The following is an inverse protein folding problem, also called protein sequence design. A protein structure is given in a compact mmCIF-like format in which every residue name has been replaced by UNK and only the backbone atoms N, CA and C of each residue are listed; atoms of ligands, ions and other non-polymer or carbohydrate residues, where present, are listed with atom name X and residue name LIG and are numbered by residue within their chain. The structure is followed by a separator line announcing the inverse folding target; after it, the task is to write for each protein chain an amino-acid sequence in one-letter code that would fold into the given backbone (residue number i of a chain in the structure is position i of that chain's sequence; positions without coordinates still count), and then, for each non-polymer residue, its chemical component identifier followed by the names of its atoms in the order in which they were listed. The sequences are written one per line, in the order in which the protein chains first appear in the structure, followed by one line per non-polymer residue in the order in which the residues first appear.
data_IF_648539690548
#
_entry.id   IF_648539690548
#
_cell.length_a   1.000
_cell.length_b   1.000
_cell.length_c   1.000
_cell.angle_alpha   90.00
_cell.angle_beta   90.00
_cell.angle_gamma   90.00
#
_symmetry.space_group_name_H-M   'P 1'
#
loop_
_entity.id
_entity.type
_entity.pdbx_description
1 polymer ?
#
# COMPACT_ATOMS: atom_id res chain seq x y z
N UNK A 1 -7.96 30.66 -11.83
CA UNK A 1 -8.72 30.03 -13.04
C UNK A 1 -10.35 29.64 -12.32
N UNK A 2 -10.97 31.00 -12.12
CA UNK A 2 -12.36 30.52 -11.50
C UNK A 2 -13.71 29.48 -12.60
N UNK A 3 -13.53 28.63 -12.10
CA UNK A 3 -14.43 27.40 -13.26
C UNK A 3 -16.03 27.78 -12.35
N UNK A 4 -16.56 28.85 -13.59
CA UNK A 4 -18.13 28.98 -13.52
C UNK A 4 -18.73 27.63 -13.72
N UNK A 5 -19.25 26.50 -12.56
CA UNK A 5 -19.86 25.50 -12.66
C UNK A 5 -21.80 25.91 -12.91
N UNK A 6 -21.44 26.05 -14.29
CA UNK A 6 -23.29 26.65 -14.62
C UNK A 6 -23.77 25.13 -14.48
N UNK A 7 -24.81 24.51 -13.52
CA UNK A 7 -25.23 23.78 -12.99
C UNK A 7 -26.82 23.79 -12.77
N UNK A 8 -27.59 24.74 -14.28
CA UNK A 8 -28.65 24.86 -14.46
C UNK A 8 -29.35 25.78 -15.82
N UNK A 9 -29.74 24.77 -16.44
CA UNK A 9 -30.18 24.58 -17.74
C UNK A 9 -30.21 25.50 -19.01
N UNK A 10 -30.75 25.40 -20.07
CA UNK A 10 -30.77 25.72 -21.52
C UNK A 10 -30.49 27.21 -21.90
N UNK A 11 -31.11 28.09 -20.82
CA UNK A 11 -31.15 29.38 -21.11
C UNK A 11 -29.97 30.23 -21.71
N UNK A 12 -28.59 29.69 -20.78
CA UNK A 12 -27.27 30.52 -21.02
C UNK A 12 -26.77 30.19 -22.45
N UNK A 13 -27.50 29.01 -23.32
CA UNK A 13 -26.48 28.40 -24.21
C UNK A 13 -27.11 28.77 -25.81
N UNK A 14 -28.86 28.73 -25.13
CA UNK A 14 -29.41 29.94 -26.70
C UNK A 14 -28.98 31.41 -27.06
N UNK A 15 -28.80 31.90 -25.31
CA UNK A 15 -28.02 33.53 -25.76
C UNK A 15 -26.41 33.44 -25.90
N UNK A 16 -25.84 32.40 -25.90
CA UNK A 16 -24.28 32.15 -25.60
C UNK A 16 -23.66 33.56 -26.52
N UNK A 17 -24.23 34.17 -27.75
CA UNK A 17 -24.00 35.25 -28.36
C UNK A 17 -23.95 36.83 -27.32
N UNK A 18 -24.78 36.98 -27.03
CA UNK A 18 -25.36 38.06 -26.64
C UNK A 18 -24.86 38.06 -25.03
N UNK A 19 -24.24 36.84 -24.33
CA UNK A 19 -23.37 36.73 -23.15
C UNK A 19 -21.73 37.42 -23.08
N UNK A 20 -21.48 36.78 -24.59
CA UNK A 20 -20.45 37.58 -25.21
C UNK A 20 -20.14 39.15 -25.64
N UNK A 21 -21.77 39.58 -25.72
CA UNK A 21 -21.51 41.16 -26.22
C UNK A 21 -21.00 41.78 -25.20
N UNK A 22 -20.98 41.61 -23.62
CA UNK A 22 -20.72 42.17 -22.60
C UNK A 22 -21.66 43.30 -21.97
N UNK A 23 -23.18 43.60 -22.95
CA UNK A 23 -23.74 44.53 -22.53
C UNK A 23 -24.78 44.06 -21.29
N UNK A 24 -24.14 43.93 -20.56
CA UNK A 24 -25.32 43.30 -18.83
C UNK A 24 -24.78 43.94 -17.99
N UNK A 25 -25.71 44.32 -17.18
CA UNK A 25 -25.60 44.74 -15.60
C UNK A 25 -25.63 43.96 -14.97
N UNK A 26 -24.87 43.65 -13.68
CA UNK A 26 -24.80 42.49 -12.71
C UNK A 26 -25.53 43.08 -11.52
N UNK A 27 -26.76 42.20 -11.50
CA UNK A 27 -27.74 42.68 -10.34
C UNK A 27 -26.99 42.04 -8.78
N UNK A 28 -27.60 42.20 -7.90
CA UNK A 28 -27.13 42.29 -6.65
C UNK A 28 -28.21 41.94 -6.06
N UNK A 29 -27.96 40.77 -5.17
CA UNK A 29 -28.58 39.52 -4.27
C UNK A 29 -28.80 40.26 -2.87
N UNK A 30 -30.15 40.55 -2.63
CA UNK A 30 -29.73 41.15 -1.07
C UNK A 30 -29.89 39.82 -0.40
N UNK A 31 -29.11 39.53 0.83
CA UNK A 31 -28.61 38.60 1.56
C UNK A 31 -28.12 37.79 0.93
N UNK A 32 -27.11 37.81 -0.37
CA UNK A 32 -26.09 36.38 -0.65
C UNK A 32 -24.82 37.43 -0.27
N UNK A 33 -24.12 36.37 -0.57
CA UNK A 33 -22.29 36.67 -0.84
C UNK A 33 -22.21 37.24 -2.28
N UNK A 34 -21.13 38.97 -2.02
CA UNK A 34 -21.20 39.21 -3.37
C UNK A 34 -20.39 38.19 -4.39
N UNK A 35 -19.63 37.42 -3.82
CA UNK A 35 -19.39 36.31 -4.93
C UNK A 35 -18.75 34.79 -4.32
N UNK A 36 -18.13 33.36 -5.13
CA UNK A 36 -17.67 32.55 -4.32
C UNK A 36 -16.26 32.23 -5.24
N UNK A 37 -15.70 31.43 -4.09
CA UNK A 37 -14.25 30.83 -4.25
C UNK A 37 -14.67 29.60 -4.00
N UNK A 38 -14.65 28.24 -5.49
CA UNK A 38 -14.59 27.47 -5.13
C UNK A 38 -12.79 26.74 -5.18
N UNK A 39 -12.08 25.97 -4.01
CA UNK A 39 -11.00 25.59 -4.22
C UNK A 39 -11.18 23.80 -3.68
N UNK A 40 -10.22 23.16 -4.26
CA UNK A 40 -10.05 21.83 -4.37
C UNK A 40 -8.86 21.80 -3.33
N UNK A 41 -8.70 21.29 -2.40
CA UNK A 41 -7.70 21.54 -1.18
C UNK A 41 -7.37 19.60 -1.34
N UNK A 42 -5.97 20.12 -1.79
CA UNK A 42 -5.16 18.32 -1.23
C UNK A 42 -4.57 18.71 0.18
N UNK A 43 -5.47 18.63 0.95
CA UNK A 43 -4.38 19.00 2.22
C UNK A 43 -4.63 18.08 3.14
N UNK A 44 -3.82 17.96 4.23
CA UNK A 44 -3.74 16.49 5.36
C UNK A 44 -5.02 17.08 6.26
N UNK A 45 -5.46 18.42 6.42
CA UNK A 45 -6.87 19.15 7.21
C UNK A 45 -8.19 19.20 6.51
N UNK A 46 -8.09 18.57 4.99
CA UNK A 46 -9.07 19.01 4.57
C UNK A 46 -10.06 17.42 4.18
N UNK A 47 -11.05 17.31 5.09
CA UNK A 47 -11.73 16.12 5.12
C UNK A 47 -13.11 15.96 5.08
N UNK A 48 -13.48 17.16 5.27
CA UNK A 48 -14.91 17.23 4.68
C UNK A 48 -15.14 18.66 3.60
N UNK A 49 -16.34 19.27 4.03
CA UNK A 49 -16.59 20.69 3.11
C UNK A 49 -16.63 21.51 3.46
N UNK A 50 -15.90 22.49 3.51
CA UNK A 50 -15.78 23.78 4.37
C UNK A 50 -16.71 24.96 3.96
N UNK A 51 -17.26 25.63 3.84
CA UNK A 51 -18.27 26.47 3.99
C UNK A 51 -17.69 27.79 4.78
N UNK A 52 -17.39 28.93 4.14
CA UNK A 52 -16.91 30.02 5.14
C UNK A 52 -16.89 31.58 4.38
N UNK A 53 -17.54 32.26 5.11
CA UNK A 53 -17.63 34.12 4.69
C UNK A 53 -16.32 34.25 4.74
N UNK A 54 -15.46 35.30 4.12
CA UNK A 54 -14.64 36.07 4.17
C UNK A 54 -14.84 37.74 4.47
N UNK A 55 -14.20 38.60 5.16
CA UNK A 55 -14.55 39.80 5.69
C UNK A 55 -14.75 40.26 4.53
N UNK A 56 -14.82 39.97 3.32
CA UNK A 56 -15.48 41.21 2.12
C UNK A 56 -16.44 40.24 1.60
N UNK A 57 -17.40 39.28 2.43
CA UNK A 57 -18.72 39.26 1.79
C UNK A 57 -18.35 37.95 0.44
N UNK A 58 -17.22 37.06 0.73
CA UNK A 58 -17.39 36.04 -0.65
C UNK A 58 -17.33 34.63 0.04
N UNK A 59 -17.90 33.79 -0.52
CA UNK A 59 -18.38 32.68 -0.20
C UNK A 59 -16.91 31.89 -0.30
N UNK A 60 -16.21 31.20 0.69
CA UNK A 60 -14.66 30.40 0.01
C UNK A 60 -15.33 29.01 0.64
N UNK A 61 -15.59 28.10 -0.38
CA UNK A 61 -15.69 26.55 -0.63
C UNK A 61 -14.46 25.43 -0.51
N UNK A 62 -14.23 25.07 0.09
CA UNK A 62 -13.20 24.26 0.07
C UNK A 62 -13.76 22.08 0.05
N UNK A 63 -13.54 22.04 -1.16
CA UNK A 63 -13.81 20.89 -1.46
C UNK A 63 -12.45 19.98 -1.11
N UNK A 64 -12.70 18.38 -0.77
CA UNK A 64 -11.47 17.63 -0.71
C UNK A 64 -11.38 17.21 -2.01
N UNK A 65 -9.86 16.95 -2.34
CA UNK A 65 -9.43 16.80 -3.85
C UNK A 65 -10.70 15.61 -4.42
N UNK A 66 -10.56 14.60 -3.57
CA UNK A 66 -11.28 12.94 -4.09
C UNK A 66 -12.59 13.15 -4.42
N UNK A 67 -13.45 14.53 -4.35
CA UNK A 67 -14.71 14.69 -4.68
C UNK A 67 -14.41 15.13 -6.11
N UNK A 68 -13.14 15.82 -6.28
CA UNK A 68 -13.48 16.58 -7.96
C UNK A 68 -13.78 15.61 -9.02
N UNK A 69 -13.66 14.26 -9.66
CA UNK A 69 -14.02 13.17 -10.48
C UNK A 69 -15.47 13.25 -10.07
N UNK A 70 -16.12 13.54 -8.93
CA UNK A 70 -17.85 13.28 -8.83
C UNK A 70 -18.29 14.65 -9.23
N UNK A 71 -17.71 15.71 -9.23
CA UNK A 71 -17.69 17.10 -9.20
C UNK A 71 -18.34 17.15 -10.88
N UNK A 72 -17.23 16.77 -11.38
CA UNK A 72 -17.03 17.19 -13.31
C UNK A 72 -17.61 15.78 -13.79
N UNK A 73 -18.26 14.60 -13.38
CA UNK A 73 -18.67 13.61 -13.89
C UNK A 73 -20.46 13.73 -13.48
N UNK A 74 -20.76 15.36 -13.58
CA UNK A 74 -22.13 15.34 -13.39
C UNK A 74 -22.81 15.11 -14.82
N UNK A 75 -23.18 14.10 -15.16
CA UNK A 75 -24.27 13.30 -15.81
C UNK A 75 -24.97 11.91 -14.92
N UNK A 76 -26.12 11.78 -15.14
CA UNK A 76 -26.96 11.30 -14.55
C UNK A 76 -28.24 11.32 -13.30
N UNK A 77 -28.81 10.72 -13.38
CA UNK A 77 -30.28 10.56 -12.07
C UNK A 77 -29.84 10.72 -10.66
N UNK A 78 -28.55 11.44 -10.43
CA UNK A 78 -28.23 11.80 -9.23
C UNK A 78 -28.77 12.46 -8.81
N UNK A 79 -28.54 12.70 -6.58
CA UNK A 79 -29.62 14.02 -6.09
C UNK A 79 -28.90 15.17 -6.46
N UNK A 80 -29.98 16.06 -6.58
CA UNK A 80 -29.20 17.48 -6.51
C UNK A 80 -27.55 17.67 -5.44
N UNK A 81 -27.03 18.66 -6.69
CA UNK A 81 -25.84 18.87 -6.53
C UNK A 81 -25.63 19.84 -4.66
N UNK A 82 -26.55 20.44 -4.13
CA UNK A 82 -26.86 20.96 -3.06
C UNK A 82 -26.85 19.57 -2.12
N UNK A 83 -27.96 18.65 -2.24
CA UNK A 83 -27.73 17.47 -1.62
C UNK A 83 -25.95 16.62 -1.20
N UNK A 84 -25.71 16.59 -2.34
CA UNK A 84 -24.67 16.00 -2.73
C UNK A 84 -23.35 16.33 -1.91
N UNK A 85 -23.15 17.85 -1.87
CA UNK A 85 -22.22 18.36 -1.34
C UNK A 85 -22.68 19.18 -0.01
N UNK A 86 -23.90 18.74 0.39
CA UNK A 86 -23.83 19.37 1.69
C UNK A 86 -24.14 21.06 1.83
N UNK A 87 -24.69 21.71 0.78
CA UNK A 87 -24.95 23.16 0.91
C UNK A 87 -25.30 23.72 1.82
N UNK A 88 -24.74 24.47 2.84
CA UNK A 88 -25.89 24.94 3.46
C UNK A 88 -27.09 26.19 3.09
N UNK A 89 -28.37 25.83 3.58
CA UNK A 89 -29.25 26.20 3.04
C UNK A 89 -29.51 27.90 2.95
N UNK A 90 -28.67 28.66 3.68
CA UNK A 90 -28.64 29.86 3.70
C UNK A 90 -27.43 30.66 2.18
N UNK A 91 -27.46 29.49 1.68
CA UNK A 91 -26.56 29.40 0.22
C UNK A 91 -27.26 29.49 -1.25
N UNK A 92 -28.10 28.79 -0.73
CA UNK A 92 -28.99 27.96 -1.98
C UNK A 92 -29.99 29.07 -2.10
N UNK A 93 -30.64 29.36 -3.63
CA UNK A 93 -30.99 30.83 -3.88
C UNK A 93 -32.39 29.83 -3.99
N UNK A 94 -33.15 30.90 -3.14
CA UNK A 94 -34.76 31.29 -3.30
C UNK A 94 -35.36 31.41 -4.55
N UNK A 95 -36.60 30.74 -4.76
CA UNK A 95 -37.20 31.26 -6.34
C UNK A 95 -37.97 32.91 -6.01
N UNK A 96 -37.63 33.34 -5.32
CA UNK A 96 -38.31 34.53 -5.12
C UNK A 96 -37.16 35.89 -4.07
N UNK A 97 -36.05 35.89 -4.70
CA UNK A 97 -34.75 36.84 -4.39
C UNK A 97 -35.62 38.41 -5.10
N UNK A 98 -36.20 38.75 -4.26
CA UNK A 98 -35.77 40.96 -4.59
C UNK A 98 -34.59 41.02 -5.05
N UNK A 99 -34.84 41.62 -6.73
CA UNK A 99 -33.94 41.89 -7.29
C UNK A 99 -34.24 43.24 -7.24
N UNK A 100 -33.50 43.95 -6.68
CA UNK A 100 -33.59 46.07 -6.47
C UNK A 100 -33.24 46.22 -8.10
N UNK A 101 -34.16 46.63 -9.20
CA UNK A 101 -33.99 47.36 -10.44
C UNK A 101 -34.63 49.01 -10.04
N UNK A 102 -33.24 49.69 -10.52
CA UNK A 102 -34.14 51.21 -11.01
C UNK A 102 -33.81 51.07 -12.04
N UNK A 103 -34.97 51.71 -12.43
CA UNK A 103 -36.08 52.01 -13.61
C UNK A 103 -36.63 51.43 -14.41
N UNK A 104 -37.60 51.43 -15.00
CA UNK A 104 -39.19 50.50 -16.10
C UNK A 104 -38.72 50.32 -17.25
N UNK A 105 -38.44 49.67 -18.00
CA UNK A 105 -39.55 50.00 -19.48
C UNK A 105 -40.17 48.31 -19.16
N UNK A 106 -41.51 48.55 -20.35
CA UNK A 106 -42.53 48.19 -20.30
C UNK A 106 -42.70 47.29 -21.46
N UNK A 107 -43.22 45.55 -21.07
CA UNK A 107 -43.99 44.88 -22.04
C UNK A 107 -43.86 44.22 -23.32
N UNK A 108 -44.28 42.93 -23.49
CA UNK A 108 -44.86 42.61 -24.45
C UNK A 108 -45.06 41.17 -24.62
N UNK A 109 -46.39 40.64 -24.29
CA UNK A 109 -46.82 39.31 -24.14
C UNK A 109 -46.85 38.52 -25.62
N UNK A 110 -46.54 37.38 -25.97
CA UNK A 110 -47.68 36.76 -26.85
C UNK A 110 -46.91 34.88 -26.55
N UNK A 111 -48.16 34.27 -26.07
CA UNK A 111 -49.20 33.13 -26.85
C UNK A 111 -48.52 31.45 -26.50
N UNK A 112 -48.78 30.81 -25.66
CA UNK A 112 -48.78 29.07 -26.03
C UNK A 112 -49.44 28.76 -27.42
N UNK A 113 -49.12 27.72 -27.74
CA UNK A 113 -49.55 26.41 -27.36
C UNK A 113 -49.01 24.86 -28.04
N UNK A 114 -49.28 24.12 -28.04
CA UNK A 114 -49.82 23.22 -26.96
C UNK A 114 -48.77 22.02 -27.13
N UNK A 115 -49.38 20.23 -26.14
CA UNK A 115 -48.81 19.15 -26.01
C UNK A 115 -48.77 17.83 -26.73
N UNK A 116 -48.07 16.57 -26.34
CA UNK A 116 -48.72 15.41 -25.98
C UNK A 116 -47.54 14.66 -26.67
N UNK A 117 -46.73 13.49 -25.81
CA UNK A 117 -46.98 11.97 -25.63
C UNK A 117 -46.63 11.41 -24.79
N UNK A 118 -46.79 10.39 -24.11
CA UNK A 118 -46.20 9.53 -22.67
C UNK A 118 -45.78 8.65 -23.58
N UNK A 119 -44.84 7.89 -22.51
CA UNK A 119 -44.90 6.86 -22.22
C UNK A 119 -43.67 6.44 -21.32
N UNK A 120 -44.22 5.42 -20.20
CA UNK A 120 -44.42 4.08 -19.34
C UNK A 120 -43.19 3.87 -19.08
N UNK A 121 -43.24 4.02 -18.00
CA UNK A 121 -42.13 2.70 -17.24
C UNK A 121 -42.01 1.20 -16.62
N UNK A 122 -41.11 0.80 -17.13
CA UNK A 122 -41.31 -0.62 -15.95
C UNK A 122 -39.78 -0.48 -14.75
N UNK A 123 -40.70 -1.04 -13.88
CA UNK A 123 -40.18 -1.39 -12.59
C UNK A 123 -39.26 -2.49 -12.20
N UNK A 124 -38.41 -2.93 -11.49
CA UNK A 124 -37.49 -3.54 -11.56
C UNK A 124 -37.46 -4.64 -11.57
N UNK A 125 -37.20 -6.40 -11.57
CA UNK A 125 -37.30 -7.71 -11.40
C UNK A 125 -36.11 -8.36 -10.86
N UNK A 126 -36.39 -8.68 -9.28
CA UNK A 126 -34.95 -9.34 -8.37
C UNK A 126 -34.90 -10.41 -8.65
N UNK A 127 -33.76 -11.14 -8.14
CA UNK A 127 -33.35 -12.24 -8.11
C UNK A 127 -33.60 -13.95 -8.66
N UNK A 128 -32.91 -14.55 -8.96
CA UNK A 128 -32.44 -16.07 -8.99
C UNK A 128 -31.26 -16.41 -8.93
N UNK A 129 -30.57 -16.71 -8.01
CA UNK A 129 -29.13 -17.63 -7.79
C UNK A 129 -29.55 -18.69 -8.61
N UNK A 130 -28.46 -19.19 -9.34
CA UNK A 130 -27.62 -20.15 -9.89
C UNK A 130 -26.18 -20.57 -9.87
N UNK A 131 -25.26 -21.41 -9.12
CA UNK A 131 -23.79 -21.63 -8.82
C UNK A 131 -23.08 -22.42 -9.85
N UNK A 132 -22.19 -21.49 -10.93
CA UNK A 132 -21.16 -22.11 -11.43
C UNK A 132 -20.54 -20.90 -11.74
N UNK A 133 -20.21 -19.72 -11.05
CA UNK A 133 -19.23 -18.98 -11.89
C UNK A 133 -17.84 -19.07 -11.19
N UNK A 134 -16.61 -19.22 -12.11
CA UNK A 134 -15.61 -19.21 -10.91
C UNK A 134 -15.93 -17.21 -11.21
N UNK A 135 -15.39 -16.97 -9.68
CA UNK A 135 -15.73 -15.88 -8.81
C UNK A 135 -14.55 -14.69 -9.81
N UNK A 136 -14.74 -14.21 -11.08
CA UNK A 136 -13.97 -12.89 -11.52
C UNK A 136 -13.58 -11.32 -10.47
N UNK A 137 -14.26 -12.39 -9.28
CA UNK A 137 -13.72 -11.23 -8.57
C UNK A 137 -12.89 -10.62 -7.72
N UNK A 138 -11.57 -9.76 -7.82
CA UNK A 138 -10.23 -9.71 -7.82
C UNK A 138 -10.47 -9.84 -6.15
N UNK A 139 -9.10 -10.28 -5.70
CA UNK A 139 -8.61 -10.03 -4.76
C UNK A 139 -9.16 -8.52 -3.87
N UNK A 140 -9.60 -8.70 -2.51
CA UNK A 140 -10.38 -7.18 -2.42
C UNK A 140 -10.29 -6.74 -1.15
N UNK A 141 -9.52 -5.58 -0.49
CA UNK A 141 -9.50 -5.69 0.89
C UNK A 141 -9.86 -4.09 1.25
N UNK A 142 -10.90 -4.38 2.51
CA UNK A 142 -11.28 -3.09 2.71
C UNK A 142 -10.52 -1.85 3.96
N UNK A 143 -10.08 -1.02 3.02
CA UNK A 143 -9.44 0.12 3.72
C UNK A 143 -10.38 0.91 4.74
N UNK A 144 -11.48 1.10 4.27
CA UNK A 144 -12.50 2.13 5.37
C UNK A 144 -13.26 2.55 4.16
N UNK A 145 -14.24 3.06 5.24
CA UNK A 145 -14.85 4.21 4.55
C UNK A 145 -14.72 5.74 3.85
N UNK A 146 -15.30 6.02 3.10
CA UNK A 146 -15.06 7.76 2.62
C UNK A 146 -15.79 8.20 3.31
N UNK A 147 -14.75 9.90 3.90
CA UNK A 147 -15.86 10.90 5.38
C UNK A 147 -17.14 11.14 4.90
N UNK A 148 -17.12 11.27 3.51
CA UNK A 148 -18.65 12.24 3.08
C UNK A 148 -19.51 11.14 2.94
N UNK A 149 -19.15 10.65 2.25
CA UNK A 149 -20.39 9.39 1.63
C UNK A 149 -20.57 8.49 2.53
N UNK A 150 -19.60 7.67 3.46
CA UNK A 150 -19.53 6.34 3.92
C UNK A 150 -19.23 5.54 3.11
N UNK A 151 -18.98 5.53 1.41
CA UNK A 151 -18.38 4.90 0.78
C UNK A 151 -17.61 3.77 0.90
N UNK A 152 -17.50 2.66 0.79
CA UNK A 152 -16.54 1.63 1.22
C UNK A 152 -15.31 1.96 -0.14
N UNK A 153 -14.21 1.84 0.57
CA UNK A 153 -12.66 1.93 -0.30
C UNK A 153 -12.23 0.72 0.05
N UNK A 154 -11.82 -0.04 -1.54
CA UNK A 154 -11.72 -0.95 -1.64
C UNK A 154 -9.94 -0.90 -2.37
N UNK A 155 -9.34 -1.41 -1.80
CA UNK A 155 -7.36 -2.58 -2.38
C UNK A 155 -7.77 -3.48 -2.68
N UNK A 156 -7.22 -3.46 -4.15
CA UNK A 156 -7.07 -4.62 -4.97
C UNK A 156 -5.55 -5.40 -5.19
N UNK A 157 -4.84 -5.79 -4.38
CA UNK A 157 -3.87 -5.76 -4.77
C UNK A 157 -3.21 -6.81 -6.08
N UNK A 158 -3.90 -7.45 -6.49
CA UNK A 158 -3.79 -8.64 -7.62
C UNK A 158 -4.15 -7.77 -9.17
N UNK A 159 -4.57 -6.85 -8.47
CA UNK A 159 -4.91 -5.69 -10.27
C UNK A 159 -4.12 -5.15 -10.72
N UNK A 160 -3.54 -5.12 -11.64
CA UNK A 160 -2.35 -4.80 -12.41
C UNK A 160 -2.94 -3.70 -13.49
N UNK A 161 -4.20 -3.77 -13.79
CA UNK A 161 -4.89 -2.50 -14.44
C UNK A 161 -5.09 -1.20 -13.71
N UNK A 162 -5.07 -1.21 -12.65
CA UNK A 162 -5.32 -0.22 -11.11
C UNK A 162 -3.88 0.08 -11.29
N UNK A 163 -3.12 -0.94 -10.37
CA UNK A 163 -1.76 -0.72 -9.91
C UNK A 163 -0.76 -0.96 -10.51
N UNK A 164 0.64 -0.77 -10.97
CA UNK A 164 1.67 -1.23 -11.43
C UNK A 164 2.39 -2.21 -10.72
N UNK A 165 2.38 -1.27 -9.16
CA UNK A 165 3.35 -2.22 -8.50
C UNK A 165 2.23 -2.03 -6.84
N UNK A 166 2.47 -3.14 -6.38
CA UNK A 166 1.79 -2.89 -4.79
C UNK A 166 2.02 -3.01 -3.69
N UNK A 167 3.69 -2.23 -3.68
CA UNK A 167 4.18 -1.65 -2.49
C UNK A 167 3.54 -1.06 -1.74
N UNK A 168 3.50 -1.27 -0.64
CA UNK A 168 2.17 -0.24 0.27
C UNK A 168 3.06 0.16 1.69
N UNK A 169 2.95 1.94 1.51
CA UNK A 169 3.68 2.23 2.40
C UNK A 169 2.12 2.87 3.62
N UNK A 170 2.31 2.70 4.99
CA UNK A 170 1.72 3.01 6.20
C UNK A 170 2.16 4.04 6.93
N UNK A 171 2.00 4.80 7.03
CA UNK A 171 2.57 6.49 7.73
C UNK A 171 1.71 6.89 8.61
N UNK A 172 1.76 7.45 9.89
CA UNK A 172 0.80 8.12 10.47
C UNK A 172 1.79 8.39 12.09
N UNK A 173 1.54 9.07 12.76
CA UNK A 173 1.94 9.78 13.96
C UNK A 173 1.54 8.33 14.80
N UNK A 174 2.06 8.75 16.04
CA UNK A 174 2.06 7.68 17.40
C UNK A 174 0.51 7.45 17.74
N UNK A 175 -0.23 6.47 18.15
CA UNK A 175 -1.06 6.46 18.14
C UNK A 175 -2.54 6.09 17.23
N UNK A 176 -2.43 6.68 15.84
CA UNK A 176 -3.19 6.70 15.00
C UNK A 176 -3.60 5.23 14.07
N UNK A 177 -3.79 4.31 14.86
CA UNK A 177 -4.20 2.80 14.83
C UNK A 177 -3.11 2.38 13.57
N UNK A 178 -2.01 2.13 13.24
CA UNK A 178 -1.35 1.58 11.93
C UNK A 178 -0.54 0.51 12.42
N UNK A 179 -0.61 -0.27 13.61
CA UNK A 179 -0.98 -1.64 13.97
C UNK A 179 -2.41 -2.23 13.86
N UNK A 180 -2.70 -1.60 14.48
CA UNK A 180 -4.56 -2.21 14.10
C UNK A 180 -4.94 -2.00 12.58
N UNK A 181 -4.77 -1.34 11.68
CA UNK A 181 -4.85 -1.17 10.35
C UNK A 181 -4.00 -2.18 9.37
N UNK A 182 -2.52 -2.42 10.09
CA UNK A 182 -1.98 -3.74 9.14
C UNK A 182 -2.64 -4.69 9.75
N UNK A 183 -2.82 -5.26 11.02
CA UNK A 183 -3.60 -6.44 11.66
C UNK A 183 -5.00 -6.67 10.72
N UNK A 184 -5.87 -5.84 10.65
CA UNK A 184 -6.73 -5.86 9.62
C UNK A 184 -6.49 -5.74 8.43
N UNK A 185 -5.44 -5.53 7.59
CA UNK A 185 -5.16 -5.32 5.96
C UNK A 185 -4.51 -7.21 6.05
N UNK A 186 -3.66 -7.69 6.94
CA UNK A 186 -3.52 -9.19 6.51
C UNK A 186 -4.39 -9.75 6.95
N UNK A 187 -5.14 -9.72 8.04
CA UNK A 187 -6.35 -10.62 8.28
C UNK A 187 -7.30 -10.94 7.18
N UNK A 188 -7.38 -9.82 6.77
CA UNK A 188 -8.19 -9.75 5.40
C UNK A 188 -7.80 -9.85 3.87
N UNK A 189 -6.04 -10.40 4.00
CA UNK A 189 -5.97 -10.94 2.54
C UNK A 189 -5.70 -12.50 3.21
N UNK A 190 -5.70 -12.68 4.42
CA UNK A 190 -5.42 -14.12 4.38
C UNK A 190 -6.83 -14.71 4.13
N UNK A 191 -8.26 -14.21 4.70
CA UNK A 191 -9.57 -14.47 5.03
C UNK A 191 -9.93 -14.52 3.22
N UNK A 192 -9.79 -13.65 2.41
CA UNK A 192 -9.80 -13.49 1.26
C UNK A 192 -8.71 -14.29 -0.14
N UNK A 193 -7.99 -14.95 0.62
CA UNK A 193 -6.99 -15.58 -0.22
C UNK A 193 -7.13 -16.48 -1.64
N UNK A 194 -8.10 -16.95 -1.68
CA UNK A 194 -9.02 -17.59 -2.38
C UNK A 194 -9.38 -16.98 -3.58
N UNK A 195 -9.52 -15.53 -3.77
CA UNK A 195 -9.56 -14.24 -4.52
C UNK A 195 -7.92 -14.19 -5.19
N UNK A 196 -7.39 -14.30 -4.68
CA UNK A 196 -5.12 -14.30 -5.50
C UNK A 196 -5.86 -14.72 -6.52
N UNK A 197 -4.81 -14.39 -7.48
CA UNK A 197 -4.63 -14.94 -9.28
C UNK A 197 -4.30 -16.60 -8.61
N UNK A 198 -4.90 -17.36 -9.45
CA UNK A 198 -5.24 -18.76 -9.60
C UNK A 198 -5.34 -19.12 -8.50
N UNK A 199 -6.34 -18.68 -7.62
CA UNK A 199 -6.61 -19.28 -6.23
C UNK A 199 -5.16 -19.42 -5.62
N UNK A 200 -4.17 -18.88 -5.93
CA UNK A 200 -2.72 -19.55 -4.95
C UNK A 200 -2.90 -18.91 -3.60
N UNK A 201 -1.87 -19.58 -2.85
CA UNK A 201 -2.03 -19.17 -1.27
C UNK A 201 -1.02 -18.13 -1.50
N UNK A 202 -1.51 -16.99 -0.44
CA UNK A 202 -0.84 -16.03 -0.17
C UNK A 202 0.54 -16.05 0.76
N UNK A 203 1.50 -15.59 0.59
CA UNK A 203 2.70 -15.60 1.77
C UNK A 203 3.02 -14.25 1.85
N UNK A 204 2.93 -14.49 3.36
CA UNK A 204 3.27 -12.85 4.18
C UNK A 204 4.65 -12.87 5.29
N UNK A 205 5.71 -12.19 5.38
CA UNK A 205 6.59 -12.00 6.20
C UNK A 205 6.43 -11.14 6.80
N UNK A 206 6.36 -11.31 8.03
CA UNK A 206 6.45 -10.07 9.18
C UNK A 206 7.62 -9.51 10.23
N UNK A 207 8.54 -8.74 10.09
CA UNK A 207 9.34 -8.45 11.15
C UNK A 207 8.86 -7.54 12.35
N UNK A 208 8.65 -8.03 13.17
CA UNK A 208 8.14 -7.25 13.83
C UNK A 208 9.23 -6.99 15.37
N UNK A 209 9.49 -5.37 15.19
CA UNK A 209 10.24 -4.62 16.17
C UNK A 209 9.48 -4.81 17.71
N UNK A 210 8.16 -4.26 17.78
CA UNK A 210 7.79 -4.30 19.27
C UNK A 210 6.63 -5.49 19.85
N UNK A 211 6.67 -6.42 19.28
CA UNK A 211 5.57 -7.38 19.84
C UNK A 211 4.43 -7.21 19.49
N UNK A 212 4.04 -6.37 18.30
CA UNK A 212 2.65 -6.17 18.07
C UNK A 212 1.68 -7.12 17.44
N UNK A 213 2.28 -8.32 16.71
CA UNK A 213 2.08 -9.15 15.78
C UNK A 213 2.16 -10.73 16.46
N UNK A 214 2.00 -10.91 17.68
CA UNK A 214 2.31 -12.04 18.47
C UNK A 214 1.39 -12.31 19.36
N UNK A 215 0.70 -11.50 19.58
CA UNK A 215 -0.96 -11.89 20.46
C UNK A 215 -1.49 -13.15 19.75
N UNK A 216 -2.64 -13.89 20.74
CA UNK A 216 -2.97 -14.88 20.39
C UNK A 216 -4.41 -14.75 19.61
N UNK A 217 -4.91 -13.59 19.60
CA UNK A 217 -6.13 -13.06 18.61
C UNK A 217 -5.51 -13.00 17.11
N UNK A 218 -4.82 -11.93 17.16
CA UNK A 218 -3.91 -12.37 15.76
C UNK A 218 -3.17 -13.35 14.92
N UNK A 219 -2.65 -14.09 15.36
CA UNK A 219 -2.28 -15.57 15.15
C UNK A 219 -3.33 -16.52 15.08
N UNK A 220 -4.25 -16.65 16.00
CA UNK A 220 -5.19 -17.37 15.33
C UNK A 220 -6.50 -16.98 14.48
N UNK A 221 -6.50 -15.48 14.49
CA UNK A 221 -7.74 -15.37 13.00
C UNK A 221 -6.89 -15.23 11.67
N UNK A 222 -4.91 -15.67 11.50
CA UNK A 222 -4.44 -15.56 10.49
C UNK A 222 -3.41 -16.82 10.40
N UNK A 223 -3.61 -17.75 11.45
CA UNK A 223 -2.99 -18.62 11.36
C UNK A 223 -1.40 -18.60 10.98
N UNK A 224 -0.83 -17.11 12.04
CA UNK A 224 0.72 -17.14 11.79
C UNK A 224 1.81 -17.69 12.58
N UNK A 225 2.24 -18.26 11.95
CA UNK A 225 3.74 -19.08 12.55
C UNK A 225 4.39 -17.72 13.57
N UNK A 226 4.91 -17.99 14.87
CA UNK A 226 6.05 -17.09 15.48
C UNK A 226 6.66 -17.67 15.61
N UNK A 227 8.10 -17.02 14.98
CA UNK A 227 9.61 -17.21 15.20
C UNK A 227 10.18 -16.23 16.22
N UNK A 228 11.27 -16.31 17.34
CA UNK A 228 11.84 -15.65 17.72
C UNK A 228 13.48 -15.92 16.80
N UNK A 229 14.61 -15.01 17.04
CA UNK A 229 16.07 -14.82 17.12
C UNK A 229 16.31 -16.20 17.38
N UNK A 230 16.27 -17.20 17.14
CA UNK A 230 16.95 -18.35 18.05
C UNK A 230 16.62 -19.55 17.30
N UNK A 231 17.35 -20.54 16.32
CA UNK A 231 17.44 -21.23 15.47
C UNK A 231 16.22 -21.16 14.85
N UNK A 232 16.31 -20.09 13.72
CA UNK A 232 15.56 -20.05 12.62
C UNK A 232 15.83 -20.84 11.79
N UNK A 233 14.75 -21.48 11.11
CA UNK A 233 14.86 -23.20 9.81
C UNK A 233 15.77 -22.87 8.86
N UNK A 234 16.17 -21.91 8.38
CA UNK A 234 17.26 -21.87 7.33
C UNK A 234 18.35 -21.33 7.79
N UNK A 235 19.37 -21.63 6.66
CA UNK A 235 20.96 -21.45 6.58
C UNK A 235 21.01 -19.76 5.26
N UNK A 236 21.44 -18.78 5.87
CA UNK A 236 21.64 -17.72 4.87
C UNK A 236 22.59 -18.21 3.84
N UNK A 237 23.50 -18.73 3.78
CA UNK A 237 24.50 -19.38 3.24
C UNK A 237 24.11 -20.58 1.96
N UNK A 238 22.94 -21.03 1.91
CA UNK A 238 22.33 -21.94 1.46
C UNK A 238 22.20 -21.92 0.02
N UNK A 239 22.48 -22.25 -0.96
CA UNK A 239 22.50 -22.23 -2.13
C UNK A 239 21.36 -22.32 -3.21
N UNK A 240 20.90 -20.85 -4.11
CA UNK A 240 19.56 -21.28 -4.94
C UNK A 240 19.89 -20.42 -6.32
N UNK A 241 19.23 -21.38 -7.05
CA UNK A 241 19.28 -20.77 -8.53
C UNK A 241 20.78 -20.99 -9.01
N UNK A 242 21.07 -21.05 -10.36
CA UNK A 242 21.62 -21.36 -11.39
C UNK A 242 22.72 -20.11 -12.13
N UNK A 243 22.84 -19.26 -11.60
CA UNK A 243 23.69 -17.68 -11.74
C UNK A 243 25.03 -18.17 -11.79
N UNK A 244 25.66 -18.64 -12.58
CA UNK A 244 27.31 -18.92 -12.62
C UNK A 244 28.22 -18.37 -11.30
N UNK A 245 28.99 -19.00 -11.03
CA UNK A 245 29.60 -18.26 -9.86
C UNK A 245 28.88 -18.73 -8.63
N UNK A 246 27.49 -18.98 -8.06
CA UNK A 246 26.55 -18.97 -7.44
C UNK A 246 27.57 -18.57 -5.70
N UNK A 247 28.44 -19.79 -5.35
CA UNK A 247 28.99 -19.63 -4.18
C UNK A 247 29.07 -18.15 -3.64
N UNK A 248 30.18 -18.10 -4.69
CA UNK A 248 30.64 -16.43 -4.74
C UNK A 248 29.90 -15.23 -4.41
N UNK A 249 28.78 -15.01 -5.03
CA UNK A 249 28.00 -14.09 -5.48
C UNK A 249 27.42 -13.81 -3.94
N UNK A 250 26.55 -15.49 -3.65
CA UNK A 250 26.12 -15.62 -2.06
C UNK A 250 27.05 -14.78 -0.77
N UNK A 251 28.12 -15.31 -1.20
CA UNK A 251 29.19 -14.82 -0.22
C UNK A 251 29.55 -13.20 -0.26
N UNK A 252 29.76 -12.97 -1.29
CA UNK A 252 30.05 -11.27 -1.46
C UNK A 252 28.62 -10.53 -0.84
N UNK A 253 27.54 -11.26 -1.26
CA UNK A 253 25.91 -10.36 -0.89
C UNK A 253 25.80 -10.79 0.57
N UNK A 254 26.22 -11.73 1.25
CA UNK A 254 26.01 -12.22 2.76
C UNK A 254 27.55 -10.96 3.18
N UNK A 255 28.88 -10.85 2.94
CA UNK A 255 29.91 -9.78 3.66
C UNK A 255 28.97 -8.28 3.39
N UNK A 256 28.46 -8.28 2.42
CA UNK A 256 28.16 -6.68 2.38
C UNK A 256 26.82 -6.47 3.36
N UNK A 257 26.12 -7.22 3.57
CA UNK A 257 25.10 -7.67 4.52
C UNK A 257 26.04 -7.06 5.79
N UNK A 258 26.76 -8.13 6.06
CA UNK A 258 27.07 -7.83 7.80
C UNK A 258 27.98 -6.63 7.16
N UNK A 259 28.75 -6.12 6.17
CA UNK A 259 29.22 -4.69 6.18
C UNK A 259 28.50 -3.72 6.59
N UNK A 260 27.04 -3.54 6.31
CA UNK A 260 26.04 -2.67 6.79
C UNK A 260 25.96 -2.43 8.04
N UNK A 261 25.52 -3.89 8.61
CA UNK A 261 25.08 -4.04 9.74
C UNK A 261 26.09 -4.04 10.87
N UNK A 262 27.46 -4.13 11.01
CA UNK A 262 28.73 -4.25 11.72
C UNK A 262 29.41 -3.08 11.26
N UNK A 263 29.30 -2.55 10.15
CA UNK A 263 30.00 -1.24 9.73
C UNK A 263 32.09 -1.56 9.48
N UNK A 264 31.57 -3.07 8.64
CA UNK A 264 32.75 -3.62 8.09
C UNK A 264 33.45 -2.87 7.20
N UNK A 265 34.97 -3.09 7.15
CA UNK A 265 35.96 -2.34 6.51
C UNK A 265 35.55 -3.23 5.05
N UNK A 266 36.67 -2.22 4.04
CA UNK A 266 36.65 -3.15 2.97
C UNK A 266 37.29 -4.84 3.11
N UNK A 267 38.65 -4.63 3.49
CA UNK A 267 39.60 -6.02 3.93
C UNK A 267 38.80 -6.49 5.02
N UNK A 268 38.03 -6.53 5.87
CA UNK A 268 37.01 -7.19 6.39
C UNK A 268 36.40 -8.20 5.77
N UNK A 269 35.64 -7.30 4.85
CA UNK A 269 34.35 -7.72 4.13
C UNK A 269 34.93 -8.89 3.11
N UNK A 270 36.28 -8.24 2.61
CA UNK A 270 37.02 -9.54 1.60
C UNK A 270 37.60 -10.75 2.35
N UNK A 271 38.09 -10.41 3.54
CA UNK A 271 38.23 -11.36 4.96
C UNK A 271 36.94 -12.37 5.26
N UNK A 272 35.72 -12.51 5.14
CA UNK A 272 34.41 -12.65 5.38
C UNK A 272 34.14 -13.36 3.98
N UNK A 273 34.28 -12.79 2.76
CA UNK A 273 34.20 -13.82 1.87
C UNK A 273 35.07 -14.77 1.58
N UNK A 274 36.57 -14.14 1.80
CA UNK A 274 37.45 -15.44 1.85
C UNK A 274 36.84 -16.94 2.80
N UNK A 275 36.73 -16.52 3.96
CA UNK A 275 36.51 -17.70 4.88
C UNK A 275 34.74 -18.25 4.63
N UNK A 276 33.89 -17.82 4.07
CA UNK A 276 32.95 -18.30 3.58
C UNK A 276 33.07 -19.29 2.29
N UNK A 277 34.10 -18.83 1.35
CA UNK A 277 34.33 -19.70 0.14
C UNK A 277 35.44 -20.50 1.04
N UNK A 278 36.45 -20.57 1.45
CA UNK A 278 37.31 -21.97 2.19
C UNK A 278 35.99 -22.74 3.10
N UNK A 279 34.84 -22.66 3.75
CA UNK A 279 34.05 -23.62 4.17
C UNK A 279 33.16 -24.33 3.20
N UNK A 280 32.67 -23.26 1.94
CA UNK A 280 31.86 -23.96 0.94
C UNK A 280 33.08 -25.02 0.21
N UNK A 281 34.24 -24.95 -0.09
CA UNK A 281 35.17 -26.02 -0.20
C UNK A 281 35.37 -26.79 0.36
N UNK A 282 35.47 -26.68 2.05
CA UNK A 282 35.53 -27.79 3.02
C UNK A 282 34.25 -28.79 2.88
N UNK A 283 33.25 -28.11 2.36
CA UNK A 283 31.59 -28.63 2.58
C UNK A 283 31.69 -29.38 0.93
N UNK A 284 32.95 -29.40 -0.23
CA UNK A 284 33.10 -29.69 -1.43
C UNK A 284 31.87 -28.83 -2.10
N UNK A 285 31.83 -27.48 -2.22
CA UNK A 285 31.31 -26.82 -3.09
C UNK A 285 31.70 -26.09 -4.03
N UNK A 286 31.77 -26.35 -5.14
CA UNK A 286 32.87 -25.36 -6.16
C UNK A 286 32.18 -24.58 -7.03
N UNK A 287 32.80 -23.45 -6.57
CA UNK A 287 31.75 -22.28 -7.89
C UNK A 287 31.48 -22.53 -9.32
N UNK A 288 32.83 -22.82 -10.01
CA UNK A 288 32.76 -23.65 -10.84
C UNK A 288 32.19 -25.10 -11.88
N UNK A 289 31.22 -25.66 -10.76
CA UNK A 289 30.82 -27.04 -11.14
C UNK A 289 29.56 -27.04 -9.99
N UNK A 290 28.39 -26.90 -11.05
CA UNK A 290 26.81 -26.71 -10.90
C UNK A 290 26.33 -27.87 -10.04
N UNK A 291 27.11 -28.82 -10.58
CA UNK A 291 26.51 -29.95 -9.76
C UNK A 291 26.99 -30.81 -8.32
N UNK A 292 28.03 -29.43 -7.12
CA UNK A 292 27.94 -29.89 -6.21
C UNK A 292 26.89 -28.60 -5.37
N UNK A 293 26.16 -28.00 -6.17
CA UNK A 293 25.66 -26.75 -5.01
C UNK A 293 24.30 -27.29 -4.31
N UNK A 294 23.75 -28.40 -4.77
CA UNK A 294 22.92 -29.43 -4.15
C UNK A 294 23.69 -29.83 -2.98
N UNK A 295 24.75 -29.63 -2.40
CA UNK A 295 25.47 -30.52 -1.40
C UNK A 295 24.74 -29.68 0.14
N UNK A 296 25.18 -29.92 1.38
CA UNK A 296 24.81 -29.23 2.51
C UNK A 296 25.60 -27.66 2.28
N UNK A 297 25.23 -26.74 2.60
CA UNK A 297 26.14 -25.31 2.45
C UNK A 297 26.80 -25.29 4.13
N UNK A 298 27.27 -24.90 4.53
CA UNK A 298 28.52 -24.73 5.67
C UNK A 298 27.38 -23.16 6.39
N UNK A 299 27.36 -23.80 7.73
CA UNK A 299 26.86 -22.97 8.49
C UNK A 299 27.76 -21.90 9.33
N UNK A 300 26.72 -20.89 9.78
CA UNK A 300 27.40 -19.64 10.31
C UNK A 300 28.52 -19.64 11.57
N UNK A 301 27.95 -21.04 12.02
CA UNK A 301 29.07 -21.96 12.96
C UNK A 301 30.51 -22.59 12.47
N UNK A 302 29.94 -22.99 11.17
CA UNK A 302 31.17 -23.35 10.16
C UNK A 302 32.55 -22.37 9.96
N UNK A 303 31.53 -21.11 9.59
CA UNK A 303 32.35 -19.91 9.50
C UNK A 303 33.16 -19.19 10.65
N UNK A 304 32.46 -19.12 11.25
CA UNK A 304 33.11 -18.93 13.15
C UNK A 304 33.88 -19.44 14.03
N UNK A 305 34.08 -21.03 13.41
CA UNK A 305 35.04 -22.00 13.51
C UNK A 305 36.33 -21.63 12.37
N UNK A 306 35.85 -21.75 11.36
CA UNK A 306 37.23 -21.25 10.35
C UNK A 306 37.68 -20.31 10.66
N UNK A 307 37.12 -18.75 11.32
CA UNK A 307 37.72 -17.76 11.75
C UNK A 307 38.79 -17.94 13.00
N UNK A 308 38.26 -18.52 14.12
CA UNK A 308 38.96 -18.70 14.93
C UNK A 308 40.46 -19.84 14.40
N UNK A 309 40.08 -20.87 13.70
CA UNK A 309 41.08 -21.04 13.19
C UNK A 309 42.78 -20.99 13.20
N UNK A 310 42.28 -19.57 12.47
CA UNK A 310 43.60 -19.18 11.39
C UNK A 310 44.77 -18.80 13.05
N UNK A 311 45.62 -18.56 12.74
CA UNK A 311 47.00 -18.23 13.05
C UNK A 311 46.79 -17.29 13.88
N UNK A 312 46.10 -16.34 13.43
CA UNK A 312 46.63 -15.05 14.20
C UNK A 312 44.77 -14.43 13.94
N UNK A 313 44.05 -14.55 14.74
CA UNK A 313 42.24 -13.65 15.15
C UNK A 313 42.79 -12.17 15.76
N UNK A 314 42.10 -11.07 14.54
CA UNK A 314 42.04 -9.82 15.42
C UNK A 314 40.90 -9.94 15.45
N UNK A 315 40.98 -9.50 17.15
CA UNK A 315 39.80 -9.12 18.06
C UNK A 315 39.48 -7.14 17.37
N UNK A 316 38.89 -7.67 16.15
CA UNK A 316 38.14 -6.23 15.34
C UNK A 316 36.45 -6.29 15.58
N UNK A 317 36.24 -5.23 14.54
CA UNK A 317 34.28 -5.38 14.34
C UNK A 317 34.15 -7.17 13.35
N UNK A 318 35.08 -7.30 12.83
CA UNK A 318 34.31 -8.47 12.30
C UNK A 318 34.08 -9.90 13.30
N UNK A 319 35.66 -9.98 14.26
CA UNK A 319 35.54 -11.01 15.31
C UNK A 319 33.57 -10.74 15.90
N UNK A 320 33.86 -9.37 16.48
CA UNK A 320 32.39 -9.51 16.94
C UNK A 320 31.44 -9.79 16.45
N UNK A 321 31.52 -9.47 14.83
CA UNK A 321 30.30 -9.33 14.07
C UNK A 321 29.85 -11.09 14.36
N UNK A 322 30.57 -12.40 13.72
CA UNK A 322 30.71 -13.17 13.86
C UNK A 322 30.84 -13.79 15.20
N UNK A 323 31.08 -13.43 16.46
CA UNK A 323 30.82 -13.85 18.08
C UNK A 323 29.31 -13.66 18.20
N UNK A 324 28.66 -12.67 17.89
CA UNK A 324 27.67 -12.55 18.00
C UNK A 324 26.50 -13.32 17.60
N UNK A 325 27.06 -13.64 16.11
CA UNK A 325 25.93 -13.84 14.91
C UNK A 325 26.04 -15.76 15.64
N UNK A 326 27.42 -16.47 16.17
CA UNK A 326 27.33 -17.93 16.51
C UNK A 326 26.91 -17.67 17.38
N UNK A 327 26.90 -16.72 19.25
CA UNK A 327 26.52 -17.01 20.02
C UNK A 327 25.22 -16.78 19.99
N UNK A 328 24.66 -16.13 19.59
CA UNK A 328 23.13 -15.72 19.62
C UNK A 328 22.51 -17.09 18.96
N UNK A 329 23.16 -17.99 18.40
CA UNK A 329 22.38 -19.12 17.39
C UNK A 329 21.13 -18.87 16.81
N UNK A 330 21.13 -17.91 16.19
CA UNK A 330 20.05 -17.37 15.42
C UNK A 330 19.48 -18.02 13.93
N UNK A 331 20.64 -18.82 13.69
CA UNK A 331 20.04 -19.38 12.65
C UNK A 331 20.24 -21.43 13.13
N UNK A 332 19.45 -22.18 12.19
CA UNK A 332 19.71 -23.48 12.23
C UNK A 332 21.01 -24.01 11.87
N UNK A 333 21.53 -24.73 12.70
CA UNK A 333 23.15 -25.31 12.42
C UNK A 333 22.79 -26.95 11.69
N UNK A 334 21.35 -27.65 12.14
CA UNK A 334 21.29 -29.26 12.12
C UNK A 334 20.66 -29.05 10.19
N UNK A 335 21.05 -29.24 9.48
CA UNK A 335 20.44 -29.77 7.99
C UNK A 335 19.12 -30.04 7.74
N UNK A 336 18.62 -31.25 8.70
CA UNK A 336 17.76 -32.10 8.86
C UNK A 336 16.26 -31.07 9.29
N UNK A 337 16.38 -30.02 10.47
CA UNK A 337 15.75 -29.13 10.64
C UNK A 337 16.20 -27.70 9.86
N UNK A 338 16.13 -27.90 8.74
CA UNK A 338 16.21 -26.64 8.29
C UNK A 338 15.14 -27.01 6.89
N UNK A 339 14.61 -25.92 6.73
CA UNK A 339 13.35 -25.59 5.58
C UNK A 339 13.27 -24.87 4.57
N UNK A 340 12.95 -25.05 3.05
CA UNK A 340 13.29 -23.66 2.44
C UNK A 340 12.86 -22.59 2.65
N UNK A 341 13.04 -21.16 2.21
CA UNK A 341 12.57 -19.86 2.53
C UNK A 341 11.17 -19.82 2.14
N UNK A 342 11.03 -20.47 1.13
CA UNK A 342 9.40 -20.81 0.67
C UNK A 342 8.57 -21.62 1.54
N UNK A 343 8.75 -22.19 2.48
CA UNK A 343 8.16 -22.94 3.21
C UNK A 343 8.14 -22.54 4.15
N UNK A 344 8.95 -21.88 4.70
CA UNK A 344 9.25 -20.86 5.95
C UNK A 344 7.89 -19.75 5.48
N UNK A 345 7.37 -19.42 4.75
CA UNK A 345 6.79 -18.25 3.82
C UNK A 345 5.47 -18.79 3.83
N UNK A 346 4.93 -20.05 4.13
CA UNK A 346 3.51 -20.56 3.58
C UNK A 346 2.72 -20.38 4.71
N UNK A 347 1.82 -19.31 4.38
CA UNK A 347 0.51 -18.54 4.78
C UNK A 347 1.71 -17.41 5.71
N UNK A 348 0.86 -16.96 6.99
CA UNK A 348 2.10 -15.74 7.95
C UNK A 348 2.73 -16.16 8.79
N UNK A 349 4.05 -15.66 8.03
CA UNK A 349 5.12 -16.11 9.92
C UNK A 349 5.47 -14.33 9.86
N UNK A 350 5.61 -14.35 11.14
CA UNK A 350 5.83 -13.39 12.04
C UNK A 350 7.35 -14.06 12.82
N UNK A 351 8.25 -13.51 12.40
CA UNK A 351 9.67 -12.97 13.36
C UNK A 351 9.83 -12.26 13.77
N UNK A 352 10.02 -12.10 15.40
CA UNK A 352 9.96 -11.55 16.98
C UNK A 352 11.33 -11.24 16.62
N UNK A 353 11.35 -9.88 16.30
CA UNK A 353 12.74 -9.36 16.72
C UNK A 353 13.13 -8.39 18.39
N UNK A 354 11.61 -7.68 18.84
CA UNK A 354 11.72 -7.70 19.95
C UNK A 354 12.82 -8.10 21.27
N UNK A 355 13.67 -7.76 21.82
CA UNK A 355 14.65 -7.70 22.83
C UNK A 355 15.71 -7.92 22.56
N UNK A 356 16.16 -8.20 21.30
CA UNK A 356 17.42 -8.13 20.37
C UNK A 356 18.04 -6.65 20.45
N UNK A 357 19.68 -6.79 19.72
CA UNK A 357 20.19 -5.00 19.68
C UNK A 357 19.87 -5.15 18.62
N UNK A 358 19.81 -3.97 18.08
CA UNK A 358 19.32 -3.44 16.63
C UNK A 358 20.51 -3.87 15.83
N UNK A 359 21.53 -4.04 15.60
CA UNK A 359 22.26 -4.83 14.57
C UNK A 359 22.22 -5.84 14.35
N UNK A 360 21.67 -6.91 15.38
CA UNK A 360 20.97 -8.45 15.19
C UNK A 360 19.48 -8.11 14.48
N UNK A 361 18.98 -7.45 14.66
CA UNK A 361 17.53 -7.21 14.16
C UNK A 361 17.97 -6.83 13.09
N UNK A 362 18.72 -5.56 12.54
CA UNK A 362 19.04 -5.28 10.94
C UNK A 362 19.40 -6.25 10.05
N UNK A 363 20.53 -6.98 10.93
CA UNK A 363 21.44 -8.05 10.19
C UNK A 363 20.27 -9.31 9.93
N UNK A 364 19.41 -9.58 10.41
CA UNK A 364 18.29 -10.62 10.64
C UNK A 364 17.52 -9.83 9.12
N UNK A 365 16.64 -8.73 9.36
CA UNK A 365 15.78 -8.36 8.22
C UNK A 365 16.82 -8.12 7.08
N UNK A 366 18.47 -8.00 6.87
CA UNK A 366 18.36 -7.93 5.59
C UNK A 366 18.88 -8.82 4.85
N UNK A 367 19.28 -9.97 5.66
CA UNK A 367 19.70 -11.46 4.94
C UNK A 367 18.61 -12.34 4.96
N UNK A 368 17.34 -12.01 5.48
CA UNK A 368 16.24 -12.89 5.49
C UNK A 368 15.74 -11.90 4.21
N UNK A 369 15.41 -10.72 3.89
CA UNK A 369 15.04 -9.92 3.23
C UNK A 369 15.67 -10.37 1.42
N UNK A 370 16.86 -10.47 1.66
CA UNK A 370 18.17 -10.61 0.42
C UNK A 370 18.35 -11.78 -0.03
N UNK A 371 17.65 -13.03 0.68
CA UNK A 371 17.38 -14.54 0.40
C UNK A 371 16.64 -14.27 -0.07
N UNK A 372 15.23 -13.82 0.18
CA UNK A 372 13.86 -13.29 -0.82
C UNK A 372 14.48 -12.68 -2.08
N UNK A 373 14.78 -11.67 -2.13
CA UNK A 373 14.48 -11.62 -3.14
C UNK A 373 15.50 -12.09 -4.87
N UNK A 374 16.72 -12.29 -3.68
CA UNK A 374 17.55 -13.62 -4.99
C UNK A 374 16.86 -14.93 -4.89
N UNK A 375 16.07 -15.23 -4.70
CA UNK A 375 15.40 -16.39 -4.92
C UNK A 375 13.77 -15.63 -5.87
N UNK A 376 13.28 -14.69 -5.54
CA UNK A 376 11.88 -14.46 -6.86
C UNK A 376 12.63 -13.90 -7.77
N UNK A 377 13.91 -13.03 -7.89
CA UNK A 377 13.91 -12.80 -8.84
C UNK A 377 14.67 -13.70 -9.82
N UNK A 378 14.36 -15.61 -9.60
CA UNK A 378 14.59 -16.34 -10.13
C UNK A 378 13.48 -17.98 -10.14
N UNK A 379 12.73 -17.15 -9.82
CA UNK A 379 10.95 -17.78 -10.19
C UNK A 379 10.19 -17.63 -11.02
N UNK A 380 10.63 -17.78 -12.22
CA UNK A 380 10.07 -17.08 -13.49
C UNK A 380 8.37 -17.82 -13.50
N UNK A 381 8.35 -18.50 -12.70
CA UNK A 381 6.77 -19.87 -12.88
C UNK A 381 5.77 -19.67 -11.81
N UNK A 382 6.28 -19.15 -10.58
CA UNK A 382 5.75 -18.66 -9.37
C UNK A 382 5.06 -17.95 -8.81
N UNK A 383 4.25 -16.87 -9.12
CA UNK A 383 3.80 -15.42 -9.04
C UNK A 383 2.95 -16.29 -7.19
N UNK A 384 3.81 -16.35 -6.33
CA UNK A 384 2.80 -16.42 -5.16
C UNK A 384 3.44 -14.78 -4.81
N UNK A 385 1.58 -14.30 -4.08
CA UNK A 385 1.93 -12.92 -3.47
C UNK A 385 2.46 -12.98 -2.26
N UNK A 386 3.66 -12.09 -2.11
CA UNK A 386 4.89 -12.74 -0.83
C UNK A 386 4.89 -10.82 -0.86
N UNK A 387 4.47 -10.53 0.71
CA UNK A 387 4.51 -9.48 0.92
C UNK A 387 4.95 -9.49 2.20
N UNK A 388 6.41 -8.22 2.41
CA UNK A 388 6.94 -8.23 3.34
C UNK A 388 6.70 -7.05 4.53
N UNK A 389 6.42 -7.28 5.73
CA UNK A 389 5.88 -5.94 6.46
C UNK A 389 6.63 -5.88 7.56
N UNK A 390 7.16 -4.62 7.31
CA UNK A 390 8.46 -3.94 8.65
C UNK A 390 7.77 -2.96 9.29
N UNK A 391 7.69 -3.28 10.85
CA UNK A 391 6.68 -2.51 11.52
C UNK A 391 7.59 -1.75 12.96
#
# INVERSE_FOLDING_TARGET
MVYWITTSYPLCWKRREWWLTGDYQLGELADYAEGFVVAHVDSGTCFDLSYKETAENILQIEIPYSLLPSLIAAQGDQPPLAERYRVPEKYLLKPECDVNSSHPVQVATTTEPPPISALELPQPEASALTPSNVRNTPLQILFGHDAVRQNPLYWEPTNTAKFMNTNTGIIGTMGTGKTQFTKSLVTQLMRNQSYNVDGKPIGLLIFDYKSDYVDDAFLEATGAKRYQLSLLPYNPLSLFGDMPMLPRHTAMAFAETMGKAYNLGVKQRMKLVTLIMECYDLAGIVPHDRSTWNRVAPTIEDVWQQYLAQEKVDEDSLYAALYNLAGFQIFETDPEKMTSLYDLVDGVTVIELAGYPSEIQNLVVALTTGSFFMRRCKSVGNRRCEVIIAS
#
